data_IF_393084784633
#
_entry.id   IF_393084784633
#
_cell.length_a   1.000
_cell.length_b   1.000
_cell.length_c   1.000
_cell.angle_alpha   90.00
_cell.angle_beta   90.00
_cell.angle_gamma   90.00
#
_symmetry.space_group_name_H-M   'P 1'
#
loop_
_entity.id
_entity.type
_entity.pdbx_description
1 polymer ?
#
# COMPACT_ATOMS: atom_id res chain seq x y z
N UNK A 1 -15.29 43.93 -15.67
CA UNK A 1 -15.83 42.67 -15.75
C UNK A 1 -14.61 42.09 -16.41
N UNK A 2 -13.27 42.33 -16.37
CA UNK A 2 -12.01 41.22 -16.98
C UNK A 2 -11.70 39.75 -16.33
N UNK A 3 -12.41 39.59 -15.16
CA UNK A 3 -11.44 38.42 -15.01
C UNK A 3 -12.69 37.31 -15.14
N UNK A 4 -14.10 37.25 -15.36
CA UNK A 4 -14.82 36.41 -15.62
C UNK A 4 -13.84 35.38 -16.95
N UNK A 5 -13.51 36.00 -18.14
CA UNK A 5 -13.00 35.11 -19.10
C UNK A 5 -11.51 34.34 -18.61
N UNK A 6 -10.85 34.43 -18.04
CA UNK A 6 -9.59 34.16 -17.37
C UNK A 6 -9.92 32.99 -16.36
N UNK A 7 -10.67 33.32 -16.05
CA UNK A 7 -11.34 32.16 -15.05
C UNK A 7 -11.94 31.29 -15.51
N UNK A 8 -12.91 31.36 -16.77
CA UNK A 8 -13.52 30.28 -17.19
C UNK A 8 -12.41 29.36 -17.92
N UNK A 9 -10.98 30.17 -18.43
CA UNK A 9 -10.51 29.65 -18.96
C UNK A 9 -9.58 28.47 -18.38
N UNK A 10 -9.12 28.69 -16.89
CA UNK A 10 -8.36 27.94 -15.92
C UNK A 10 -9.52 26.92 -15.54
N UNK A 11 -10.27 26.99 -15.72
CA UNK A 11 -11.34 25.79 -15.27
C UNK A 11 -11.40 24.92 -16.14
N UNK A 12 -11.65 24.95 -17.61
CA UNK A 12 -11.50 24.44 -18.48
C UNK A 12 -10.46 23.25 -19.06
N UNK A 13 -9.23 24.35 -18.41
CA UNK A 13 -7.90 23.55 -18.41
C UNK A 13 -7.63 22.79 -17.36
N UNK A 14 -8.00 22.37 -15.92
CA UNK A 14 -8.14 21.88 -15.14
C UNK A 14 -9.15 20.48 -15.26
N UNK A 15 -9.93 21.08 -16.03
CA UNK A 15 -11.38 19.86 -16.50
C UNK A 15 -10.81 18.93 -17.22
N UNK A 16 -9.79 19.46 -18.32
CA UNK A 16 -9.74 18.84 -19.45
C UNK A 16 -8.51 17.54 -18.81
N UNK A 17 -7.71 17.93 -18.04
CA UNK A 17 -6.52 17.58 -17.23
C UNK A 17 -7.31 16.10 -16.35
N UNK A 18 -8.21 16.66 -15.51
CA UNK A 18 -9.00 15.49 -14.78
C UNK A 18 -9.74 14.32 -15.56
N UNK A 19 -10.23 14.78 -16.44
CA UNK A 19 -11.17 13.92 -17.71
C UNK A 19 -9.84 12.94 -18.34
N UNK A 20 -8.93 13.78 -18.98
CA UNK A 20 -7.61 12.64 -19.31
C UNK A 20 -7.12 11.65 -18.31
N UNK A 21 -6.80 11.77 -16.78
CA UNK A 21 -6.32 11.23 -15.89
C UNK A 21 -7.98 10.18 -16.11
N UNK A 22 -8.69 10.60 -15.59
CA UNK A 22 -9.78 9.75 -15.46
C UNK A 22 -10.35 8.37 -16.86
N UNK A 23 -9.93 8.97 -17.88
CA UNK A 23 -9.80 8.40 -19.22
C UNK A 23 -8.89 7.35 -18.99
N UNK A 24 -7.81 7.45 -19.07
CA UNK A 24 -6.49 6.86 -18.66
C UNK A 24 -6.97 5.73 -17.66
N UNK A 25 -7.50 5.98 -16.63
CA UNK A 25 -7.95 5.14 -15.74
C UNK A 25 -8.83 4.13 -16.01
N UNK A 26 -9.97 4.76 -16.72
CA UNK A 26 -11.15 3.58 -17.00
C UNK A 26 -10.33 3.08 -18.35
N UNK A 27 -9.02 3.39 -19.11
CA UNK A 27 -8.58 2.59 -20.02
C UNK A 27 -7.40 1.40 -19.68
N UNK A 28 -6.95 1.89 -18.37
CA UNK A 28 -5.93 0.46 -17.75
C UNK A 28 -6.99 -0.37 -17.13
N UNK A 29 -8.26 -0.13 -16.07
CA UNK A 29 -9.36 -0.84 -15.70
C UNK A 29 -9.98 -1.48 -16.71
N UNK A 30 -10.15 -1.24 -18.03
CA UNK A 30 -10.90 -1.76 -18.97
C UNK A 30 -9.54 -2.95 -19.88
N UNK A 31 -8.68 -2.83 -20.02
CA UNK A 31 -7.45 -3.93 -20.58
C UNK A 31 -7.52 -4.64 -19.38
N UNK A 32 -7.06 -4.54 -18.49
CA UNK A 32 -7.34 -5.31 -17.09
C UNK A 32 -8.30 -6.31 -17.40
N UNK A 33 -9.50 -5.81 -17.12
CA UNK A 33 -10.90 -6.42 -17.14
C UNK A 33 -10.74 -7.51 -18.81
N UNK A 34 -10.29 -7.21 -19.67
CA UNK A 34 -10.37 -7.89 -20.66
C UNK A 34 -9.24 -9.23 -20.66
N UNK A 35 -8.20 -9.16 -19.70
CA UNK A 35 -7.17 -10.21 -19.15
C UNK A 35 -8.15 -11.15 -18.07
N UNK A 36 -8.92 -10.63 -17.77
CA UNK A 36 -10.14 -11.64 -16.80
C UNK A 36 -10.62 -12.86 -17.58
N UNK A 37 -10.75 -12.67 -18.63
CA UNK A 37 -11.31 -13.58 -19.24
C UNK A 37 -10.26 -15.01 -19.33
N UNK A 38 -9.07 -14.64 -19.33
CA UNK A 38 -7.96 -15.80 -19.69
C UNK A 38 -7.26 -15.89 -18.39
N UNK A 39 -7.22 -14.85 -16.94
CA UNK A 39 -6.57 -15.06 -16.27
C UNK A 39 -6.91 -14.59 -14.81
N UNK A 40 -7.07 -15.28 -13.98
CA UNK A 40 -7.79 -14.33 -12.42
C UNK A 40 -7.24 -13.41 -12.32
N UNK A 41 -8.18 -12.26 -12.16
CA UNK A 41 -7.74 -10.79 -11.93
C UNK A 41 -7.07 -10.60 -10.50
N UNK A 42 -6.44 -9.85 -10.67
CA UNK A 42 -5.19 -9.43 -9.16
C UNK A 42 -6.34 -9.00 -8.35
N UNK A 43 -7.44 -8.78 -8.38
CA UNK A 43 -8.18 -7.89 -7.25
C UNK A 43 -9.30 -8.92 -6.60
N UNK A 44 -9.58 -9.96 -7.52
CA UNK A 44 -10.50 -10.96 -7.03
C UNK A 44 -9.91 -11.81 -5.91
N UNK A 45 -8.45 -12.05 -5.34
CA UNK A 45 -8.06 -12.34 -4.30
C UNK A 45 -7.45 -11.87 -3.46
N UNK A 46 -7.26 -11.87 -2.38
CA UNK A 46 -7.29 -11.14 -0.93
C UNK A 46 -5.57 -11.72 -1.42
N UNK A 47 -4.48 -11.06 -1.45
CA UNK A 47 -3.02 -11.71 -1.02
C UNK A 47 -2.25 -11.80 0.06
N UNK A 48 -2.84 -11.18 1.29
CA UNK A 48 -2.77 -11.72 2.72
C UNK A 48 -4.11 -11.30 3.59
N UNK A 49 -4.15 -11.61 4.69
CA UNK A 49 -5.09 -11.33 5.61
C UNK A 49 -5.41 -10.05 6.49
N UNK A 50 -3.81 -9.44 6.41
CA UNK A 50 -4.25 -7.96 6.92
C UNK A 50 -4.32 -7.03 5.90
N UNK A 51 -4.31 -7.23 4.57
CA UNK A 51 -4.45 -6.14 3.66
C UNK A 51 -5.90 -6.04 2.94
N UNK A 52 -6.25 -7.06 3.04
CA UNK A 52 -7.88 -6.80 2.51
C UNK A 52 -8.82 -7.89 3.32
N UNK A 53 -10.26 -7.77 2.95
CA UNK A 53 -11.27 -8.89 3.60
C UNK A 53 -12.04 -8.78 2.21
N UNK A 54 -12.71 -10.31 2.19
CA UNK A 54 -13.15 -10.35 0.69
C UNK A 54 -14.56 -10.52 1.01
N UNK A 55 -15.57 -9.40 0.72
CA UNK A 55 -16.68 -9.02 1.10
C UNK A 55 -17.84 -10.08 0.48
N UNK A 56 -17.24 -11.06 -0.38
CA UNK A 56 -18.71 -11.83 -1.05
C UNK A 56 -18.50 -13.28 0.31
N UNK A 57 -17.58 -12.89 0.76
CA UNK A 57 -17.73 -14.26 2.32
C UNK A 57 -18.74 -13.77 3.10
N UNK A 58 -18.66 -12.41 3.40
CA UNK A 58 -19.05 -12.20 4.38
C UNK A 58 -20.37 -12.55 4.86
N UNK A 59 -21.68 -12.41 3.70
CA UNK A 59 -23.36 -13.42 3.80
C UNK A 59 -22.96 -14.53 4.35
N UNK A 60 -21.96 -15.76 4.20
CA UNK A 60 -21.87 -16.93 4.45
C UNK A 60 -20.82 -17.01 5.70
N UNK A 61 -20.31 -16.13 6.21
CA UNK A 61 -19.21 -16.44 7.29
C UNK A 61 -19.55 -15.49 8.52
N UNK A 62 -20.11 -14.03 8.35
CA UNK A 62 -20.39 -13.14 9.14
C UNK A 62 -20.83 -13.88 10.41
N UNK A 63 -21.35 -15.14 10.76
CA UNK A 63 -21.93 -15.95 11.68
C UNK A 63 -21.70 -17.67 11.54
N UNK A 64 -20.40 -17.64 10.91
CA UNK A 64 -20.23 -18.82 11.47
C UNK A 64 -19.36 -19.48 12.21
N UNK A 65 -18.96 -20.64 12.59
CA UNK A 65 -18.54 -21.10 13.98
C UNK A 65 -17.28 -21.09 13.96
N UNK A 66 -16.21 -20.74 14.63
CA UNK A 66 -15.04 -20.56 14.81
C UNK A 66 -14.09 -21.75 14.47
N UNK A 67 -14.72 -23.14 14.44
CA UNK A 67 -13.95 -24.37 14.09
C UNK A 67 -14.25 -24.59 13.17
N UNK A 68 -15.01 -23.90 12.12
CA UNK A 68 -15.38 -24.19 10.20
C UNK A 68 -13.94 -23.63 9.40
N UNK A 69 -13.71 -24.44 8.68
CA UNK A 69 -12.43 -24.45 8.27
C UNK A 69 -12.33 -23.80 6.76
N UNK A 70 -13.24 -23.21 6.13
CA UNK A 70 -13.78 -22.34 5.01
C UNK A 70 -13.79 -21.02 5.40
N UNK A 71 -14.02 -20.78 6.79
CA UNK A 71 -14.63 -19.00 7.13
C UNK A 71 -13.42 -18.71 8.26
N UNK A 72 -12.29 -19.65 7.98
CA UNK A 72 -11.43 -19.27 9.16
C UNK A 72 -10.53 -18.16 8.67
N UNK A 73 -10.54 -17.92 7.55
CA UNK A 73 -9.53 -16.99 7.08
C UNK A 73 -10.46 -15.73 7.20
N UNK A 74 -11.66 -15.48 6.76
CA UNK A 74 -12.10 -14.68 6.90
C UNK A 74 -12.53 -13.99 8.69
N UNK A 75 -12.41 -15.16 9.35
CA UNK A 75 -12.67 -14.83 10.73
C UNK A 75 -11.35 -13.77 11.30
N UNK A 76 -10.43 -14.74 10.90
CA UNK A 76 -8.76 -14.43 11.67
C UNK A 76 -8.89 -12.71 11.02
N UNK A 77 -9.30 -12.40 9.24
CA UNK A 77 -9.20 -10.74 8.80
C UNK A 77 -10.44 -9.64 10.18
N UNK A 78 -11.26 -10.42 10.16
CA UNK A 78 -12.06 -9.91 10.72
C UNK A 78 -11.74 -9.40 12.40
N UNK A 79 -10.83 -10.62 12.83
CA UNK A 79 -10.10 -10.24 14.53
C UNK A 79 -8.96 -9.37 13.87
N UNK A 80 -8.41 -9.34 13.40
CA UNK A 80 -7.14 -8.61 13.23
C UNK A 80 -7.59 -6.87 12.76
N UNK A 81 -9.16 -7.01 12.17
CA UNK A 81 -9.24 -5.90 11.50
C UNK A 81 -10.00 -5.10 12.63
N UNK A 82 -10.17 -5.99 13.41
CA UNK A 82 -11.66 -5.52 14.64
C UNK A 82 -10.31 -4.58 15.85
N UNK A 83 -9.31 -4.99 15.64
CA UNK A 83 -8.26 -4.50 16.64
C UNK A 83 -8.36 -2.73 15.76
N UNK A 84 -9.03 -2.12 16.29
CA UNK A 84 -9.44 -1.06 15.79
C UNK A 84 -8.33 0.17 16.80
N UNK A 85 -7.38 -0.77 16.92
CA UNK A 85 -6.23 0.72 17.64
C UNK A 85 -5.02 0.84 16.18
N UNK A 86 -5.18 -0.11 15.01
CA UNK A 86 -4.39 0.14 14.00
C UNK A 86 -5.07 0.17 12.68
N UNK A 87 -6.25 1.04 12.39
CA UNK A 87 -6.24 1.64 11.86
C UNK A 87 -5.40 2.68 11.31
N UNK A 88 -4.20 3.06 10.28
CA UNK A 88 -4.01 3.77 9.83
C UNK A 88 -4.66 3.34 8.74
N UNK A 89 -5.82 4.40 8.32
CA UNK A 89 -6.67 4.95 7.01
C UNK A 89 -5.84 4.35 5.83
N UNK A 90 -6.34 4.20 4.45
CA UNK A 90 -5.12 3.79 3.50
C UNK A 90 -4.39 4.98 3.12
N UNK A 91 -5.18 6.05 2.91
CA UNK A 91 -4.56 7.26 3.02
C UNK A 91 -3.59 7.82 4.08
N UNK A 92 -3.38 7.62 5.59
CA UNK A 92 -2.88 7.34 6.69
C UNK A 92 -1.45 6.54 5.99
N UNK A 93 -1.82 5.59 5.33
CA UNK A 93 -0.77 4.17 5.31
C UNK A 93 0.55 5.13 4.23
N UNK A 94 -0.71 5.59 3.11
CA UNK A 94 0.30 6.13 1.45
C UNK A 94 0.71 6.98 1.91
N UNK A 95 0.02 8.06 3.06
CA UNK A 95 0.62 9.43 3.87
C UNK A 95 2.09 8.82 4.48
N UNK A 96 1.90 7.90 5.01
CA UNK A 96 3.05 6.75 5.75
C UNK A 96 4.34 6.77 4.76
N UNK A 97 3.57 6.20 3.78
CA UNK A 97 5.16 5.92 2.63
C UNK A 97 5.66 6.70 2.03
N UNK A 98 4.91 8.20 1.91
CA UNK A 98 5.14 9.12 1.60
C UNK A 98 6.03 10.09 2.61
N UNK A 99 5.85 10.47 3.82
CA UNK A 99 6.21 11.01 4.83
C UNK A 99 7.22 10.38 5.29
N UNK A 100 7.00 9.27 5.51
CA UNK A 100 8.12 8.17 6.11
C UNK A 100 8.96 7.75 4.82
N UNK A 101 10.13 8.90 4.53
CA UNK A 101 11.14 8.45 4.02
C UNK A 101 11.85 7.03 4.71
N UNK A 102 11.37 6.04 4.33
CA UNK A 102 10.99 5.01 5.32
C UNK A 102 12.89 4.44 6.07
N UNK A 103 13.05 4.96 6.66
CA UNK A 103 14.48 3.99 7.50
C UNK A 103 14.28 3.09 7.99
N UNK A 104 14.33 2.60 7.04
CA UNK A 104 14.48 0.94 7.25
C UNK A 104 16.05 0.48 6.52
N UNK A 105 16.04 -0.88 7.36
CA UNK A 105 17.09 -1.69 6.71
C UNK A 105 16.82 -2.19 5.66
N UNK A 106 17.41 -2.48 4.31
CA UNK A 106 16.84 -3.16 3.20
C UNK A 106 17.54 -5.03 3.32
N UNK A 107 18.82 -4.81 4.09
CA UNK A 107 19.05 -6.14 4.59
C UNK A 107 18.56 -6.41 5.69
N UNK A 108 18.08 -8.21 6.27
CA UNK A 108 17.65 -8.59 7.71
C UNK A 108 18.45 -7.77 8.63
N UNK A 109 17.52 -7.42 9.71
CA UNK A 109 18.15 -6.98 11.26
C UNK A 109 19.03 -7.66 11.19
N UNK A 110 19.46 -9.05 11.65
CA UNK A 110 20.26 -9.89 11.77
C UNK A 110 21.68 -9.57 11.50
N UNK A 111 21.33 -9.50 10.52
CA UNK A 111 22.96 -9.33 8.94
C UNK A 111 23.26 -7.72 9.36
N UNK A 112 22.69 -6.62 9.64
CA UNK A 112 23.23 -5.47 10.11
C UNK A 112 23.52 -5.39 11.62
N UNK A 113 22.51 -5.74 12.42
CA UNK A 113 22.94 -6.23 13.73
C UNK A 113 24.80 -7.20 14.21
N UNK A 114 24.99 -7.96 13.25
CA UNK A 114 25.97 -8.52 13.05
C UNK A 114 27.79 -7.77 12.67
N UNK A 115 27.12 -6.67 11.79
CA UNK A 115 27.86 -5.65 11.04
C UNK A 115 28.35 -4.32 11.48
N UNK A 116 27.77 -4.21 12.59
CA UNK A 116 27.49 -2.70 13.38
C UNK A 116 28.60 -1.94 13.84
N UNK A 117 29.80 -2.75 13.82
CA UNK A 117 31.29 -1.95 13.59
C UNK A 117 31.50 -1.24 12.36
N UNK A 118 30.85 -2.18 11.22
CA UNK A 118 31.36 -1.62 10.04
C UNK A 118 30.36 -0.52 9.53
N UNK A 119 29.75 0.38 10.47
CA UNK A 119 29.21 1.40 10.24
C UNK A 119 29.62 2.49 10.07
N UNK A 120 31.04 2.56 10.89
CA UNK A 120 32.28 3.72 10.88
C UNK A 120 33.65 3.21 10.31
N UNK A 121 33.71 2.03 9.12
CA UNK A 121 34.56 1.31 8.29
C UNK A 121 34.26 2.30 7.21
N UNK A 122 36.04 2.99 6.87
CA UNK A 122 35.83 3.73 5.49
C UNK A 122 35.39 2.93 4.22
N UNK A 123 35.35 1.92 4.46
CA UNK A 123 35.14 0.90 3.26
C UNK A 123 33.64 0.58 3.14
N UNK A 124 33.15 -0.23 4.40
CA UNK A 124 31.81 0.06 4.05
C UNK A 124 30.80 0.52 4.54
N UNK A 125 30.86 1.93 4.71
CA UNK A 125 30.31 2.90 5.47
C UNK A 125 28.76 3.25 4.38
N UNK A 126 29.39 2.96 3.22
CA UNK A 126 28.38 3.72 1.78
C UNK A 126 27.59 2.07 1.76
N UNK A 127 27.68 1.32 2.01
CA UNK A 127 27.13 0.08 1.51
C UNK A 127 25.92 -0.25 3.06
N UNK A 128 26.85 0.06 4.37
CA UNK A 128 25.75 0.07 5.61
C UNK A 128 24.80 1.42 5.52
N UNK A 129 25.10 2.28 4.49
CA UNK A 129 24.49 4.05 5.15
C UNK A 129 23.32 3.43 3.41
N UNK A 130 23.34 2.74 2.69
CA UNK A 130 22.17 1.86 1.93
C UNK A 130 21.55 1.08 2.27
N UNK A 131 21.69 -0.08 2.89
CA UNK A 131 20.94 -1.27 3.06
C UNK A 131 20.94 -1.16 4.98
N UNK A 132 21.75 -0.58 5.84
CA UNK A 132 21.11 -0.86 7.15
C UNK A 132 21.20 0.71 7.70
N UNK A 133 20.85 1.53 7.26
CA UNK A 133 20.60 2.67 7.91
C UNK A 133 19.89 3.46 8.62
N UNK A 134 18.97 1.97 9.19
CA UNK A 134 17.98 2.53 10.78
C UNK A 134 19.09 1.36 11.57
N UNK A 135 19.91 0.67 11.50
CA UNK A 135 20.70 -0.02 12.37
C UNK A 135 22.11 0.63 12.70
N UNK A 136 22.74 1.54 11.50
CA UNK A 136 23.53 2.36 11.77
C UNK A 136 23.05 3.56 12.05
N UNK A 137 22.17 4.19 12.56
CA UNK A 137 22.01 5.55 13.00
C UNK A 137 21.77 6.71 12.11
N UNK A 138 21.95 6.56 10.56
CA UNK A 138 21.75 7.18 9.33
C UNK A 138 20.40 7.97 9.08
N UNK A 139 19.25 7.63 10.03
CA UNK A 139 17.97 8.10 9.91
C UNK A 139 17.31 7.61 10.76
N UNK A 140 15.99 8.16 11.11
CA UNK A 140 15.00 8.36 12.83
C UNK A 140 13.80 8.01 11.67
#
# INVERSE_FOLDING_TARGET
MEGVPAGMSFLLIMKSVALSVSACEALVLFIISLTGAWMKLPWTTCRGVEDCIDHRLTSRCMFASPNDTICSEFIRAMVLTRSDHIKNSPLATYVQQIVQGECKDRFPTKLCERHIGDCEDKYLKDVMKMHCNKTCGYCQ
#
